data_IF_029981522566
#
_entry.id   IF_029981522566
#
_cell.length_a   1.000
_cell.length_b   1.000
_cell.length_c   1.000
_cell.angle_alpha   90.00
_cell.angle_beta   90.00
_cell.angle_gamma   90.00
#
_symmetry.space_group_name_H-M   'P 1'
#
loop_
_entity.id
_entity.type
_entity.pdbx_description
1 polymer ?
#
# COMPACT_ATOMS: atom_id res chain seq x y z
N UNK A 1 -24.65 -22.81 22.21
CA UNK A 1 -24.56 -21.52 22.27
C UNK A 1 -23.94 -21.21 21.41
N UNK A 2 -22.64 -21.97 20.53
CA UNK A 2 -22.15 -21.49 19.38
C UNK A 2 -22.94 -21.28 18.38
N UNK A 3 -23.94 -22.38 18.39
CA UNK A 3 -24.75 -22.26 16.63
C UNK A 3 -25.91 -21.11 16.90
N UNK A 4 -26.52 -21.02 18.31
CA UNK A 4 -26.98 -19.59 18.16
C UNK A 4 -26.13 -18.31 17.79
N UNK A 5 -25.14 -18.59 17.97
CA UNK A 5 -23.98 -16.98 17.42
C UNK A 5 -24.10 -17.19 15.57
N UNK A 6 -24.11 -18.51 15.35
CA UNK A 6 -23.84 -19.11 13.84
C UNK A 6 -25.05 -17.94 13.62
N UNK A 7 -26.70 -18.40 13.82
CA UNK A 7 -27.58 -17.82 13.42
C UNK A 7 -27.88 -17.12 13.53
N UNK A 8 -26.95 -15.95 14.59
CA UNK A 8 -27.12 -14.72 14.26
C UNK A 8 -26.71 -13.43 13.76
N UNK A 9 -25.09 -14.23 13.34
CA UNK A 9 -24.01 -13.95 12.35
C UNK A 9 -24.99 -13.89 10.73
N UNK A 10 -25.14 -14.74 10.89
CA UNK A 10 -26.04 -14.68 9.15
C UNK A 10 -26.89 -14.18 9.47
N UNK A 11 -27.59 -13.65 10.22
CA UNK A 11 -28.40 -12.40 9.97
C UNK A 11 -27.64 -11.10 10.14
N UNK A 12 -26.96 -11.13 10.57
CA UNK A 12 -26.34 -9.28 11.36
C UNK A 12 -24.57 -9.81 11.27
N UNK A 13 -23.71 -9.86 10.20
CA UNK A 13 -22.69 -10.05 10.17
C UNK A 13 -21.99 -9.08 10.85
N UNK A 14 -22.59 -7.78 11.01
CA UNK A 14 -21.72 -6.59 11.59
C UNK A 14 -21.62 -6.61 13.19
N UNK A 15 -22.13 -7.47 13.71
CA UNK A 15 -22.55 -7.52 15.15
C UNK A 15 -21.13 -7.69 15.93
N UNK A 16 -20.23 -6.71 16.31
CA UNK A 16 -19.05 -6.51 17.11
C UNK A 16 -19.48 -7.81 18.48
N UNK A 17 -20.39 -7.34 19.35
CA UNK A 17 -20.79 -8.00 20.20
C UNK A 17 -21.25 -9.56 20.46
N UNK A 18 -21.60 -10.10 19.14
CA UNK A 18 -21.85 -11.55 19.08
C UNK A 18 -20.67 -12.16 18.42
N UNK A 19 -20.00 -11.50 17.73
CA UNK A 19 -18.07 -11.74 17.54
C UNK A 19 -17.39 -12.27 18.74
N UNK A 20 -17.37 -11.12 19.78
CA UNK A 20 -17.16 -11.17 21.04
C UNK A 20 -17.51 -12.61 21.78
N UNK A 21 -18.77 -12.49 21.79
CA UNK A 21 -19.54 -13.68 22.36
C UNK A 21 -18.97 -15.13 22.02
N UNK A 22 -19.07 -15.28 20.70
CA UNK A 22 -18.43 -16.08 20.03
C UNK A 22 -16.81 -16.50 20.30
N UNK A 23 -16.00 -15.73 20.59
CA UNK A 23 -14.61 -15.53 20.91
C UNK A 23 -14.51 -16.20 22.04
N UNK A 24 -15.42 -15.72 23.55
CA UNK A 24 -15.35 -16.24 24.45
C UNK A 24 -15.65 -17.23 24.31
N UNK A 25 -16.68 -18.08 24.25
CA UNK A 25 -17.46 -19.27 23.93
C UNK A 25 -16.08 -20.24 23.50
N UNK A 26 -15.65 -19.56 22.26
CA UNK A 26 -14.26 -20.85 21.63
C UNK A 26 -12.66 -20.65 22.79
N UNK A 27 -13.11 -19.62 23.37
CA UNK A 27 -11.39 -19.56 24.25
C UNK A 27 -12.01 -20.44 25.50
N UNK A 28 -13.13 -19.96 26.11
CA UNK A 28 -12.92 -20.37 27.60
C UNK A 28 -14.03 -22.34 27.33
N UNK A 29 -14.27 -22.20 26.37
CA UNK A 29 -15.12 -23.31 26.11
C UNK A 29 -14.26 -24.78 25.53
N UNK A 30 -13.45 -24.29 24.59
CA UNK A 30 -12.30 -24.98 23.71
C UNK A 30 -11.30 -24.77 24.04
N UNK A 31 -10.50 -23.65 23.79
CA UNK A 31 -9.32 -23.65 23.96
C UNK A 31 -8.29 -23.79 25.58
N UNK A 32 -9.06 -23.42 25.91
CA UNK A 32 -8.75 -23.22 27.74
C UNK A 32 -9.21 -24.71 28.20
N UNK A 33 -10.68 -25.54 27.56
CA UNK A 33 -11.00 -26.58 28.65
C UNK A 33 -9.91 -27.74 28.55
N UNK A 34 -10.11 -27.84 29.97
CA UNK A 34 -8.99 -29.18 29.81
C UNK A 34 -9.12 -30.18 29.52
N UNK A 35 -10.37 -30.71 29.06
CA UNK A 35 -10.70 -31.74 28.15
C UNK A 35 -10.62 -32.42 26.81
N UNK A 36 -9.92 -30.74 26.35
CA UNK A 36 -9.69 -30.89 24.37
C UNK A 36 -8.21 -30.97 24.59
N UNK A 37 -7.62 -31.96 23.59
CA UNK A 37 -6.20 -31.68 23.54
C UNK A 37 -5.42 -31.03 22.02
N UNK A 38 -4.82 -30.66 22.16
CA UNK A 38 -4.56 -29.50 20.57
C UNK A 38 -4.92 -30.20 19.66
N UNK A 39 -5.03 -31.51 19.07
CA UNK A 39 -5.72 -31.93 17.80
C UNK A 39 -7.03 -31.75 17.84
N UNK A 40 -7.49 -31.60 18.75
CA UNK A 40 -9.13 -31.72 18.76
C UNK A 40 -9.35 -30.14 18.57
N UNK A 41 -8.71 -29.27 19.87
CA UNK A 41 -9.18 -27.77 19.49
C UNK A 41 -8.64 -27.37 17.71
N UNK A 42 -7.62 -28.00 17.07
CA UNK A 42 -6.62 -27.64 15.88
C UNK A 42 -8.29 -28.16 15.07
N UNK A 43 -8.53 -29.06 14.93
CA UNK A 43 -9.60 -29.07 14.38
C UNK A 43 -11.06 -28.31 14.30
N UNK A 44 -11.25 -27.90 15.47
CA UNK A 44 -12.73 -26.56 15.59
C UNK A 44 -12.36 -25.44 15.40
N UNK A 45 -10.89 -24.66 15.34
CA UNK A 45 -10.82 -23.58 14.76
C UNK A 45 -10.56 -24.01 13.10
N UNK A 46 -10.12 -25.15 12.47
CA UNK A 46 -10.25 -25.17 11.03
C UNK A 46 -11.95 -25.24 10.56
N UNK A 47 -12.64 -25.85 11.40
CA UNK A 47 -14.08 -25.60 11.21
C UNK A 47 -14.50 -24.65 11.06
N UNK A 48 -14.20 -24.13 12.27
CA UNK A 48 -14.31 -22.14 12.30
C UNK A 48 -14.36 -21.30 11.56
N UNK A 49 -12.60 -21.49 10.64
CA UNK A 49 -12.47 -21.06 9.25
C UNK A 49 -12.79 -21.35 8.21
N UNK A 50 -13.73 -22.84 7.94
CA UNK A 50 -14.50 -23.20 7.28
C UNK A 50 -15.70 -22.24 7.24
N UNK A 51 -16.34 -22.16 8.67
CA UNK A 51 -17.56 -21.38 8.64
C UNK A 51 -17.29 -19.80 8.17
N UNK A 52 -16.17 -19.64 8.27
CA UNK A 52 -15.74 -18.03 7.65
C UNK A 52 -15.45 -18.10 6.75
N UNK A 53 -14.77 -18.79 5.61
CA UNK A 53 -15.10 -18.83 4.25
C UNK A 53 -16.18 -18.52 3.80
N UNK A 54 -17.41 -19.26 4.27
CA UNK A 54 -18.21 -19.57 4.00
C UNK A 54 -19.41 -18.45 3.87
N UNK A 55 -18.48 -17.35 5.31
CA UNK A 55 -19.54 -16.16 5.55
C UNK A 55 -18.52 -14.72 4.22
N UNK A 56 -17.49 -14.82 4.52
CA UNK A 56 -16.76 -14.84 3.17
C UNK A 56 -17.18 -14.52 2.30
N UNK A 57 -17.06 -15.67 0.96
CA UNK A 57 -18.12 -15.63 -0.01
C UNK A 57 -19.66 -14.38 -0.38
N UNK A 58 -20.14 -14.76 1.05
CA UNK A 58 -21.33 -13.69 1.01
C UNK A 58 -21.09 -12.48 1.31
N UNK A 59 -20.31 -11.64 2.46
CA UNK A 59 -19.74 -10.69 2.60
C UNK A 59 -18.25 -10.27 3.10
N UNK A 60 -17.62 -10.11 1.67
CA UNK A 60 -15.82 -10.35 2.15
C UNK A 60 -15.57 -8.73 2.62
N UNK A 61 -16.12 -7.73 3.13
CA UNK A 61 -15.90 -6.76 3.44
C UNK A 61 -16.31 -5.95 4.77
N UNK A 62 -16.59 -7.07 5.77
CA UNK A 62 -16.92 -6.89 6.72
C UNK A 62 -15.86 -7.18 7.81
N UNK A 63 -15.35 -6.12 8.55
CA UNK A 63 -14.40 -6.32 9.60
C UNK A 63 -14.00 -7.33 10.71
N UNK A 64 -15.08 -7.31 11.11
CA UNK A 64 -15.78 -8.31 12.11
C UNK A 64 -15.20 -9.57 11.56
N UNK A 65 -15.26 -10.12 10.40
CA UNK A 65 -15.46 -11.41 10.21
C UNK A 65 -13.44 -11.42 9.61
N UNK A 66 -12.73 -10.59 9.19
CA UNK A 66 -11.38 -10.70 8.98
C UNK A 66 -10.83 -10.71 10.42
N UNK A 67 -11.03 -9.80 11.38
CA UNK A 67 -10.70 -9.64 12.95
C UNK A 67 -10.99 -11.09 13.48
N UNK A 68 -12.22 -11.77 13.57
CA UNK A 68 -12.41 -12.58 13.88
C UNK A 68 -11.34 -13.75 13.48
N UNK A 69 -11.21 -13.94 12.10
CA UNK A 69 -10.52 -15.04 11.17
C UNK A 69 -9.08 -14.88 12.03
N UNK A 70 -8.20 -13.49 12.12
CA UNK A 70 -7.31 -13.44 12.67
C UNK A 70 -6.97 -13.87 14.44
N UNK A 71 -8.09 -13.94 15.07
CA UNK A 71 -7.96 -14.58 15.55
C UNK A 71 -8.03 -16.04 15.84
N UNK A 72 -8.86 -16.66 15.38
CA UNK A 72 -8.60 -18.25 14.90
C UNK A 72 -7.34 -18.98 14.32
N UNK A 73 -6.30 -17.79 13.60
CA UNK A 73 -5.00 -18.14 13.39
C UNK A 73 -3.84 -17.89 14.82
N UNK A 74 -4.33 -17.05 15.63
CA UNK A 74 -4.06 -16.72 16.95
C UNK A 74 -3.56 -17.58 18.01
N UNK A 75 -5.03 -18.23 17.60
CA UNK A 75 -4.96 -19.58 18.68
C UNK A 75 -5.26 -20.63 18.06
N UNK A 76 -4.66 -20.89 16.92
CA UNK A 76 -4.36 -22.55 16.11
C UNK A 76 -3.28 -22.82 16.79
N UNK A 77 -3.28 -24.16 17.55
CA UNK A 77 -2.63 -25.03 17.97
C UNK A 77 -1.25 -25.26 17.25
N UNK A 78 -1.37 -25.10 15.88
CA UNK A 78 -0.26 -25.90 14.65
C UNK A 78 -0.46 -24.93 13.54
N UNK A 79 0.28 -24.14 12.54
CA UNK A 79 0.53 -23.11 11.85
C UNK A 79 -0.70 -24.16 10.64
N UNK A 80 -1.62 -22.99 10.22
CA UNK A 80 -2.22 -23.27 9.25
C UNK A 80 -1.94 -21.98 8.08
N UNK A 81 -1.32 -21.56 7.93
CA UNK A 81 -0.45 -20.03 7.44
C UNK A 81 -0.54 -20.23 5.86
N UNK A 82 0.49 -21.53 5.45
CA UNK A 82 0.47 -21.91 4.08
C UNK A 82 -0.84 -21.47 3.17
N UNK A 83 -1.62 -22.71 3.30
CA UNK A 83 -3.09 -22.74 2.84
C UNK A 83 -3.75 -21.04 2.62
N UNK A 84 -3.17 -20.61 4.03
CA UNK A 84 -3.96 -18.84 3.67
C UNK A 84 -3.66 -18.16 2.78
N UNK A 85 -2.59 -18.19 2.41
CA UNK A 85 -2.15 -17.58 1.19
C UNK A 85 -2.80 -17.97 0.05
N UNK A 86 -3.38 -18.48 -0.17
CA UNK A 86 -4.30 -19.55 -1.44
C UNK A 86 -5.16 -19.18 -1.58
N UNK A 87 -6.02 -19.01 -0.22
CA UNK A 87 -6.90 -18.39 0.24
C UNK A 87 -7.48 -16.35 0.05
N UNK A 88 -5.89 -16.05 0.29
CA UNK A 88 -6.00 -14.85 0.28
C UNK A 88 -5.82 -14.68 -1.63
N UNK A 89 -5.06 -15.07 -1.71
CA UNK A 89 -4.76 -14.97 -3.51
C UNK A 89 -6.05 -15.48 -4.70
N UNK A 90 -7.08 -15.97 -3.43
CA UNK A 90 -8.26 -16.63 -4.59
C UNK A 90 -9.12 -15.57 -4.54
N UNK A 91 -9.50 -14.48 -3.08
CA UNK A 91 -9.84 -13.41 -3.13
C UNK A 91 -9.66 -12.61 -3.28
N UNK A 92 -8.72 -11.96 -3.54
CA UNK A 92 -7.91 -10.86 -4.65
C UNK A 92 -8.11 -10.87 -5.66
N UNK A 93 -7.66 -12.12 -6.25
CA UNK A 93 -8.37 -12.41 -7.95
C UNK A 93 -9.91 -11.83 -8.26
N UNK A 94 -10.75 -12.21 -7.38
CA UNK A 94 -12.11 -11.58 -7.16
C UNK A 94 -12.32 -9.88 -7.36
N UNK A 95 -11.91 -9.12 -5.98
CA UNK A 95 -11.36 -7.88 -6.16
C UNK A 95 -9.95 -7.05 -5.30
N UNK A 96 -8.95 -7.25 -6.57
CA UNK A 96 -7.50 -6.85 -6.54
C UNK A 96 -7.62 -5.37 -5.57
N UNK A 97 -8.89 -4.63 -5.38
CA UNK A 97 -8.48 -3.79 -4.52
C UNK A 97 -8.54 -3.62 -2.99
N UNK A 98 -9.23 -4.84 -2.63
CA UNK A 98 -10.16 -5.04 -1.40
C UNK A 98 -8.79 -4.18 -0.19
N UNK A 99 -8.87 -3.68 0.21
CA UNK A 99 -8.13 -3.33 1.15
C UNK A 99 -7.37 -4.22 2.49
N UNK A 100 -8.95 -4.84 2.83
CA UNK A 100 -9.44 -5.53 3.68
C UNK A 100 -8.45 -6.56 3.64
N UNK A 101 -8.39 -7.29 2.65
CA UNK A 101 -7.59 -8.25 2.06
C UNK A 101 -5.68 -8.15 1.73
N UNK A 102 -5.80 -6.60 1.46
CA UNK A 102 -4.27 -6.26 1.11
C UNK A 102 -3.62 -5.84 2.83
N UNK A 103 -4.32 -5.66 3.68
CA UNK A 103 -3.73 -5.68 5.23
C UNK A 103 -3.56 -6.88 5.91
N UNK A 104 -4.61 -7.90 5.54
CA UNK A 104 -4.42 -9.36 5.93
C UNK A 104 -3.42 -10.22 5.51
N UNK A 105 -3.48 -10.21 4.12
CA UNK A 105 -1.83 -10.26 3.55
C UNK A 105 -0.47 -10.40 4.08
N UNK A 106 -0.60 -8.72 4.02
CA UNK A 106 0.48 -8.24 5.15
C UNK A 106 0.75 -9.17 6.64
N UNK A 107 -0.27 -9.03 7.59
CA UNK A 107 -0.61 -10.15 8.68
C UNK A 107 0.06 -11.39 8.27
N UNK A 108 -0.71 -12.10 7.32
CA UNK A 108 -0.15 -13.74 7.50
C UNK A 108 1.13 -13.99 6.60
N UNK A 109 1.72 -12.98 5.53
CA UNK A 109 3.04 -12.97 5.25
C UNK A 109 4.03 -13.20 6.55
N UNK A 110 3.56 -12.07 7.27
CA UNK A 110 4.88 -11.71 8.18
C UNK A 110 4.76 -12.84 9.43
N UNK A 111 3.31 -13.85 9.53
CA UNK A 111 3.50 -15.01 10.46
C UNK A 111 4.25 -16.30 9.77
N UNK A 112 3.95 -16.08 8.53
CA UNK A 112 4.28 -17.44 7.70
C UNK A 112 6.18 -17.30 8.02
N UNK A 113 6.84 -16.09 7.99
CA UNK A 113 7.99 -15.38 8.25
C UNK A 113 8.47 -15.90 9.22
N UNK A 114 8.12 -15.55 10.36
CA UNK A 114 8.67 -15.53 11.83
C UNK A 114 8.19 -17.07 12.36
N UNK A 115 7.18 -18.04 11.89
CA UNK A 115 7.42 -19.23 11.82
C UNK A 115 8.94 -19.76 10.52
N UNK A 116 8.71 -19.89 9.22
CA UNK A 116 10.03 -20.77 8.61
C UNK A 116 11.31 -19.55 8.52
N UNK A 117 11.17 -18.28 8.81
CA UNK A 117 12.56 -18.10 9.50
C UNK A 117 13.17 -17.44 8.00
N UNK A 118 12.12 -17.49 7.33
CA UNK A 118 12.49 -17.05 5.74
C UNK A 118 11.80 -15.62 5.35
N UNK A 119 12.56 -14.74 4.27
CA UNK A 119 12.00 -13.37 4.21
C UNK A 119 10.99 -13.57 2.99
N UNK A 120 10.17 -13.21 2.61
CA UNK A 120 8.77 -12.95 1.68
C UNK A 120 9.13 -11.46 0.94
N UNK A 121 9.95 -11.46 1.42
CA UNK A 121 9.69 -9.32 0.89
C UNK A 121 9.80 -9.26 -0.57
N UNK A 122 10.82 -10.09 -1.06
CA UNK A 122 11.17 -10.09 -2.78
C UNK A 122 9.93 -10.77 -3.42
N UNK A 123 9.40 -11.87 -2.96
CA UNK A 123 8.16 -12.38 -3.79
C UNK A 123 7.16 -11.75 -3.47
N UNK A 124 7.14 -10.96 -2.02
CA UNK A 124 5.50 -10.18 -2.61
C UNK A 124 5.91 -8.96 -3.20
N UNK A 125 7.39 -8.72 -3.63
CA UNK A 125 7.16 -7.42 -4.59
C UNK A 125 7.21 -7.47 -5.80
N UNK A 126 7.57 -8.76 -6.14
CA UNK A 126 7.09 -9.47 -7.21
C UNK A 126 5.91 -9.47 -6.88
N UNK A 127 4.98 -10.46 -6.57
CA UNK A 127 3.51 -10.27 -5.99
C UNK A 127 2.52 -8.63 -6.88
N UNK A 128 2.88 -7.97 -6.29
CA UNK A 128 2.31 -6.46 -6.63
C UNK A 128 3.24 -5.86 -7.67
N UNK A 129 4.15 -6.49 -8.24
CA UNK A 129 3.77 -6.49 -9.87
C UNK A 129 3.53 -7.46 -10.65
N UNK A 130 3.03 -8.07 -10.43
CA UNK A 130 1.81 -9.05 -11.06
C UNK A 130 0.66 -8.61 -10.89
N UNK A 131 0.27 -7.83 -9.85
CA UNK A 131 -1.01 -6.91 -9.75
C UNK A 131 -0.92 -5.71 -10.67
N UNK A 132 0.20 -4.99 -10.58
CA UNK A 132 0.29 -4.05 -11.46
C UNK A 132 0.05 -3.70 -13.09
N UNK A 133 0.71 -5.42 -13.40
CA UNK A 133 0.46 -5.79 -14.57
C UNK A 133 -1.25 -5.61 -15.04
N UNK A 134 -1.72 -6.27 -14.29
CA UNK A 134 -3.41 -6.61 -14.63
C UNK A 134 -3.69 -4.99 -14.06
N UNK A 135 -3.90 -4.18 -13.38
CA UNK A 135 -4.34 -3.45 -13.00
C UNK A 135 -3.11 -2.22 -12.55
N UNK A 136 -2.90 -1.03 -13.42
CA UNK A 136 -2.01 -0.28 -13.11
C UNK A 136 -2.31 1.15 -12.66
N UNK A 137 -3.45 0.52 -11.97
CA UNK A 137 -4.22 1.81 -11.03
C UNK A 137 -4.26 1.35 -10.21
N UNK A 138 -3.91 0.13 -9.57
CA UNK A 138 -3.90 -0.13 -7.77
C UNK A 138 -3.25 0.19 -6.61
N UNK A 139 -4.02 0.94 -6.37
CA UNK A 139 -3.12 2.09 -5.07
C UNK A 139 -2.95 0.65 -4.15
N UNK A 140 -2.86 -0.31 -3.68
CA UNK A 140 -3.26 -1.08 -2.37
C UNK A 140 -1.51 -2.04 -3.14
N UNK A 141 -1.27 -2.57 -4.38
CA UNK A 141 -0.36 -2.74 -4.65
C UNK A 141 0.87 -1.64 -4.90
N UNK A 142 0.55 -0.05 -5.32
CA UNK A 142 1.45 0.59 -4.66
C UNK A 142 2.16 0.93 -3.56
N UNK A 143 0.97 0.91 -2.24
CA UNK A 143 1.23 1.38 -1.40
C UNK A 143 2.30 0.25 -0.60
N UNK A 144 1.95 -1.37 -0.71
CA UNK A 144 2.37 -2.21 -0.75
C UNK A 144 3.93 -2.51 -1.07
N UNK A 145 4.20 -1.51 -2.13
CA UNK A 145 5.74 -1.55 -2.43
C UNK A 145 6.16 -0.06 -1.37
N UNK A 146 5.55 0.55 -1.09
CA UNK A 146 6.07 1.91 -0.23
C UNK A 146 6.67 1.04 0.99
N UNK A 147 6.17 -0.09 1.48
CA UNK A 147 6.29 -0.86 2.82
C UNK A 147 7.73 -1.92 2.14
N UNK A 148 7.63 -2.77 1.31
CA UNK A 148 8.32 -3.56 0.80
C UNK A 148 10.31 -2.88 0.64
N UNK A 149 9.81 -1.97 0.13
CA UNK A 149 11.43 -1.09 -1.00
C UNK A 149 12.13 -1.30 0.51
N UNK A 150 11.67 -0.44 1.41
CA UNK A 150 12.92 0.08 2.67
C UNK A 150 13.59 -1.17 3.16
N UNK A 151 12.58 -2.14 3.03
CA UNK A 151 12.39 -3.68 3.90
C UNK A 151 13.49 -4.78 3.13
N UNK A 152 13.10 -4.64 1.55
CA UNK A 152 14.52 -5.60 0.84
C UNK A 152 15.25 -4.99 0.81
N UNK A 153 15.82 -3.07 0.73
CA UNK A 153 16.97 -2.63 1.05
C UNK A 153 17.87 -3.13 2.03
N UNK A 154 17.45 -2.85 3.21
CA UNK A 154 17.66 -3.38 4.26
C UNK A 154 18.16 -4.90 4.69
N UNK A 155 17.07 -5.72 4.36
CA UNK A 155 17.77 -7.09 4.62
C UNK A 155 18.63 -7.54 3.77
N UNK A 156 18.55 -6.98 2.47
CA UNK A 156 19.86 -7.57 1.38
C UNK A 156 20.76 -6.66 1.30
N UNK A 157 21.17 -5.44 2.50
CA UNK A 157 22.24 -4.58 2.31
C UNK A 157 22.70 -4.09 1.15
N UNK A 158 21.51 -3.54 0.47
CA UNK A 158 22.15 -3.15 -0.95
C UNK A 158 23.09 -2.10 -0.81
N UNK A 159 23.72 -1.81 -1.27
CA UNK A 159 25.07 -1.06 -2.13
C UNK A 159 24.24 0.86 -2.29
N UNK A 160 24.94 1.43 -2.67
CA UNK A 160 24.44 2.81 -2.96
C UNK A 160 24.03 2.81 -4.54
N UNK A 161 24.75 2.32 -5.65
CA UNK A 161 24.75 1.39 -6.62
C UNK A 161 23.29 0.52 -6.93
N UNK A 162 23.28 -0.32 -6.33
CA UNK A 162 22.00 -1.16 -6.29
C UNK A 162 20.67 -0.46 -5.69
N UNK A 163 20.76 0.32 -4.65
CA UNK A 163 19.41 1.47 -4.54
C UNK A 163 19.10 2.33 -5.43
N UNK A 164 20.20 3.10 -6.33
CA UNK A 164 20.05 3.64 -7.41
C UNK A 164 19.58 2.62 -8.65
N UNK A 165 20.02 1.85 -8.87
CA UNK A 165 19.14 0.93 -9.81
C UNK A 165 17.89 0.27 -9.61
N UNK A 166 17.63 0.01 -8.72
CA UNK A 166 16.84 0.26 -8.34
C UNK A 166 15.12 0.96 -8.21
N UNK A 167 16.08 2.18 -8.03
CA UNK A 167 14.97 3.82 -8.21
C UNK A 167 14.82 3.68 -9.50
N UNK A 168 15.63 3.59 -10.19
CA UNK A 168 15.70 3.70 -11.47
C UNK A 168 14.54 2.48 -12.18
N UNK A 169 14.56 1.91 -11.68
CA UNK A 169 13.38 0.86 -12.15
C UNK A 169 11.96 1.59 -12.20
N UNK A 170 11.92 1.57 -10.32
CA UNK A 170 10.45 2.17 -10.20
C UNK A 170 10.29 3.34 -10.39
N UNK A 171 11.47 4.46 -10.78
CA UNK A 171 10.98 5.57 -11.77
C UNK A 171 10.15 5.22 -13.24
N UNK A 172 11.46 4.37 -13.43
CA UNK A 172 10.60 4.03 -15.19
C UNK A 172 9.33 3.40 -14.90
N UNK A 173 9.08 2.51 -14.25
CA UNK A 173 7.64 1.85 -14.24
C UNK A 173 6.63 3.16 -14.05
N UNK A 174 6.61 4.07 -12.74
CA UNK A 174 5.64 4.84 -12.92
C UNK A 174 5.77 6.10 -13.91
N UNK A 175 6.83 6.75 -14.35
CA UNK A 175 7.12 7.34 -15.79
C UNK A 175 5.94 6.21 -16.82
N UNK A 176 6.62 5.42 -17.22
CA UNK A 176 5.58 4.53 -17.81
C UNK A 176 4.12 5.06 -17.85
N UNK A 177 3.67 4.90 -16.86
CA UNK A 177 2.13 4.58 -16.66
C UNK A 177 1.45 6.21 -16.83
N UNK A 178 2.65 7.44 -16.32
CA UNK A 178 2.40 8.95 -16.65
C UNK A 178 2.12 9.17 -17.88
N UNK A 179 2.97 8.79 -18.91
CA UNK A 179 3.21 8.92 -20.01
C UNK A 179 2.18 8.45 -20.74
N UNK A 180 1.44 7.32 -20.24
CA UNK A 180 -0.09 6.61 -20.83
C UNK A 180 -0.98 6.82 -20.11
N UNK A 181 -1.58 7.36 -19.31
CA UNK A 181 -2.37 7.53 -18.18
C UNK A 181 -2.00 8.98 -17.36
N UNK A 182 -1.98 9.93 -17.89
CA UNK A 182 -1.55 11.11 -16.59
C UNK A 182 -2.68 11.36 -15.38
N UNK A 183 -3.56 11.07 -15.53
CA UNK A 183 -4.68 11.04 -14.77
C UNK A 183 -4.75 9.63 -13.28
N UNK A 184 -3.75 8.95 -13.70
CA UNK A 184 -3.28 7.85 -12.56
C UNK A 184 -2.75 8.17 -11.22
N UNK A 185 -3.68 8.73 -10.26
CA UNK A 185 -3.68 8.97 -9.27
C UNK A 185 -2.45 8.29 -8.23
N UNK A 186 -2.73 7.17 -8.55
CA UNK A 186 -2.00 6.16 -7.59
C UNK A 186 -0.39 5.79 -8.30
N UNK A 187 0.03 6.14 -9.53
CA UNK A 187 1.15 6.38 -10.00
C UNK A 187 1.35 7.62 -9.61
N UNK A 188 1.24 8.78 -9.75
CA UNK A 188 1.42 9.76 -9.48
C UNK A 188 1.26 9.76 -7.75
N UNK A 189 0.76 9.13 -6.45
CA UNK A 189 1.63 8.85 -5.61
C UNK A 189 2.80 8.32 -5.05
N UNK A 190 3.16 7.47 -5.50
CA UNK A 190 4.22 6.46 -5.91
C UNK A 190 5.27 7.05 -6.40
N UNK A 191 4.82 8.26 -7.27
CA UNK A 191 6.39 8.56 -8.00
C UNK A 191 6.49 9.81 -7.23
N UNK A 192 5.39 10.26 -6.33
CA UNK A 192 5.71 11.37 -5.00
C UNK A 192 6.59 11.27 -4.09
N UNK A 193 6.28 9.73 -3.67
CA UNK A 193 7.07 8.94 -2.34
C UNK A 193 8.39 8.49 -3.09
N UNK A 194 8.86 8.27 -4.26
CA UNK A 194 10.11 7.86 -4.63
C UNK A 194 10.40 9.54 -4.38
N UNK A 195 10.29 10.20 -5.32
CA UNK A 195 10.98 11.61 -5.14
C UNK A 195 11.11 12.27 -3.42
N UNK A 196 9.95 12.29 -2.80
CA UNK A 196 10.54 12.53 -1.51
C UNK A 196 11.56 11.87 -0.74
N UNK A 197 11.91 10.61 -0.67
CA UNK A 197 12.41 9.91 0.16
C UNK A 197 14.21 9.97 -0.89
N UNK A 198 14.07 10.19 -1.88
CA UNK A 198 15.02 10.78 -2.56
C UNK A 198 15.52 12.29 -1.87
N UNK A 199 14.72 13.20 -2.06
CA UNK A 199 14.91 14.65 -1.49
C UNK A 199 15.44 14.93 0.03
N UNK A 200 15.45 13.72 1.21
CA UNK A 200 16.11 13.63 2.50
C UNK A 200 17.60 13.78 2.09
N UNK A 201 18.20 14.92 3.00
CA UNK A 201 19.24 15.89 2.89
C UNK A 201 20.12 15.18 3.49
N UNK A 202 19.95 13.80 4.62
CA UNK A 202 20.38 13.17 5.42
C UNK A 202 20.67 11.77 5.63
N UNK A 203 19.78 11.05 4.82
CA UNK A 203 19.29 9.95 5.05
C UNK A 203 18.22 9.31 3.84
N UNK A 204 18.95 9.21 2.91
CA UNK A 204 18.05 8.84 1.35
C UNK A 204 18.18 7.92 1.65
N UNK A 205 16.97 6.50 1.51
CA UNK A 205 17.16 5.64 1.54
C UNK A 205 17.14 4.80 0.46
N UNK A 206 16.95 5.65 -0.98
CA UNK A 206 16.90 5.04 -2.21
C UNK A 206 18.34 5.71 -3.30
N UNK A 207 19.02 6.67 -2.62
CA UNK A 207 19.82 7.41 -3.60
C UNK A 207 21.06 7.87 -2.32
N UNK A 208 21.63 7.58 -2.76
CA UNK A 208 23.65 8.17 -1.95
C UNK A 208 23.02 9.86 -1.58
N UNK A 209 24.08 10.85 -0.93
CA UNK A 209 23.49 11.79 -0.38
C UNK A 209 24.43 12.38 -0.95
N UNK A 210 24.72 12.10 -2.05
CA UNK A 210 25.42 13.31 -3.09
C UNK A 210 23.94 14.35 -3.77
N UNK A 211 24.45 15.74 -3.24
CA UNK A 211 22.92 16.72 -3.24
C UNK A 211 22.84 16.28 -5.16
N UNK A 212 24.45 16.61 -5.96
CA UNK A 212 24.25 16.89 -7.79
C UNK A 212 23.15 16.25 -8.11
N UNK A 213 23.45 14.63 -7.82
CA UNK A 213 22.57 13.17 -7.90
C UNK A 213 21.31 13.73 -7.85
N UNK A 214 20.87 14.05 -6.97
CA UNK A 214 19.39 14.30 -6.46
C UNK A 214 18.55 15.63 -7.49
N UNK A 215 19.34 16.55 -7.29
CA UNK A 215 19.31 17.62 -8.11
C UNK A 215 18.66 17.15 -9.72
N UNK A 216 20.02 16.74 -10.37
CA UNK A 216 19.53 15.71 -11.56
C UNK A 216 18.31 15.10 -11.81
N UNK A 217 17.65 14.06 -11.01
CA UNK A 217 16.52 13.65 -10.83
C UNK A 217 15.79 14.26 -10.86
N UNK A 218 15.36 15.21 -10.51
CA UNK A 218 14.19 16.63 -9.82
C UNK A 218 13.88 17.10 -11.46
N UNK A 219 15.82 17.81 -11.50
CA UNK A 219 15.47 18.61 -13.00
C UNK A 219 14.50 17.69 -14.35
N UNK A 220 15.29 16.00 -14.59
CA UNK A 220 14.64 15.72 -15.16
C UNK A 220 13.21 15.23 -15.51
N UNK A 221 13.02 14.82 -14.28
CA UNK A 221 11.13 14.86 -13.92
C UNK A 221 10.76 16.07 -14.15
N UNK A 222 11.36 17.23 -13.59
CA UNK A 222 10.47 18.62 -13.97
C UNK A 222 10.58 18.71 -15.26
N UNK A 223 11.30 18.58 -16.27
CA UNK A 223 11.36 18.47 -17.56
C UNK A 223 10.84 17.57 -18.31
N UNK A 224 10.51 16.50 -18.13
CA UNK A 224 9.44 15.46 -18.44
C UNK A 224 8.24 16.15 -18.07
N UNK A 225 7.77 16.31 -17.06
CA UNK A 225 6.04 16.76 -16.77
C UNK A 225 6.11 18.44 -17.50
N UNK A 226 6.95 19.49 -17.30
CA UNK A 226 6.68 20.21 -18.31
C UNK A 226 6.48 19.77 -19.68
N UNK A 227 6.84 18.97 -20.33
CA UNK A 227 6.76 19.00 -21.33
C UNK A 227 5.65 18.09 -22.01
N UNK A 228 5.23 16.87 -21.00
CA UNK A 228 4.04 16.73 -21.22
C UNK A 228 2.72 17.47 -20.94
N UNK A 229 3.17 18.23 -19.90
CA UNK A 229 1.94 19.43 -19.80
C UNK A 229 1.53 20.41 -21.03
N UNK A 230 2.76 20.06 -21.88
CA UNK A 230 2.48 21.17 -23.55
C UNK A 230 1.46 20.17 -24.57
N UNK A 231 2.11 18.80 -23.82
CA UNK A 231 1.13 17.56 -25.04
C UNK A 231 -0.79 17.57 -24.38
N UNK A 232 -0.47 17.33 -23.04
CA UNK A 232 -1.60 16.76 -22.50
C UNK A 232 -2.30 17.98 -21.67
N UNK A 233 -3.16 19.13 -21.64
CA UNK A 233 -3.73 20.41 -21.16
C UNK A 233 -4.43 20.00 -20.14
N UNK A 234 -4.16 20.64 -18.80
CA UNK A 234 -5.72 20.61 -17.86
C UNK A 234 -5.12 19.33 -17.21
N UNK A 235 -4.20 18.65 -17.14
CA UNK A 235 -4.07 17.58 -16.49
C UNK A 235 -3.57 17.80 -14.75
N UNK A 236 -4.35 17.69 -14.00
CA UNK A 236 -3.93 18.17 -12.34
C UNK A 236 -2.88 17.91 -11.97
N UNK A 237 -2.64 16.24 -12.54
CA UNK A 237 -1.93 15.38 -11.44
C UNK A 237 -1.00 16.22 -11.63
N UNK A 238 -0.19 16.51 -13.03
CA UNK A 238 0.75 17.19 -13.96
C UNK A 238 1.36 18.02 -13.40
N UNK A 239 0.22 19.34 -13.38
CA UNK A 239 0.46 20.33 -12.77
C UNK A 239 0.89 20.65 -11.42
N UNK A 240 0.08 19.89 -10.46
CA UNK A 240 0.31 19.62 -9.24
C UNK A 240 2.14 18.89 -9.24
N UNK A 241 2.24 17.64 -9.68
CA UNK A 241 3.54 17.54 -9.79
C UNK A 241 4.94 18.35 -9.99
N UNK A 242 4.36 19.31 -10.82
CA UNK A 242 5.44 20.50 -11.26
C UNK A 242 5.77 21.81 -10.51
N UNK A 243 4.53 21.95 -9.61
CA UNK A 243 4.67 23.22 -8.77
C UNK A 243 5.63 22.22 -7.67
N UNK A 244 5.37 21.21 -6.93
CA UNK A 244 5.49 20.39 -5.60
C UNK A 244 7.33 20.51 -6.20
N UNK A 245 7.51 19.66 -7.21
CA UNK A 245 8.82 19.45 -7.58
C UNK A 245 9.76 20.67 -7.95
N UNK A 246 9.10 21.88 -8.09
CA UNK A 246 10.00 23.18 -8.50
C UNK A 246 10.31 23.33 -7.17
N UNK A 247 9.59 23.37 -5.96
CA UNK A 247 9.18 23.75 -4.53
C UNK A 247 10.34 22.79 -3.73
N UNK A 248 10.16 21.84 -4.35
CA UNK A 248 11.40 20.37 -3.67
C UNK A 248 12.63 20.85 -3.77
N UNK A 249 12.92 21.00 -5.11
CA UNK A 249 14.29 21.51 -5.50
C UNK A 249 14.92 22.67 -5.32
N UNK A 250 14.06 23.37 -4.84
CA UNK A 250 14.67 24.72 -4.29
C UNK A 250 15.24 24.87 -2.76
N UNK A 251 14.55 23.72 -1.85
CA UNK A 251 14.61 23.59 -1.02
C UNK A 251 15.59 22.45 -0.82
N UNK A 252 16.15 21.87 -1.91
CA UNK A 252 16.89 20.57 -1.86
C UNK A 252 18.69 21.58 -2.40
N UNK A 253 18.67 22.45 -3.19
CA UNK A 253 19.53 23.06 -4.25
C UNK A 253 20.27 24.20 -2.80
N UNK A 254 19.14 24.57 -2.02
CA UNK A 254 18.80 26.08 -0.95
C UNK A 254 19.20 27.55 -1.94
N UNK A 255 18.75 26.97 -3.41
CA UNK A 255 18.56 28.21 -3.93
C UNK A 255 16.92 28.88 -4.38
N UNK A 256 16.65 29.71 -4.04
CA UNK A 256 15.08 30.42 -4.19
C UNK A 256 14.77 30.53 -5.17
N UNK A 257 13.85 29.98 -5.96
CA UNK A 257 12.79 29.99 -6.88
C UNK A 257 12.88 31.72 -6.93
N UNK A 258 13.31 31.95 -8.65
CA UNK A 258 13.79 33.62 -9.14
C UNK A 258 11.94 33.98 -9.25
N UNK A 259 12.05 35.23 -9.36
CA UNK A 259 11.18 35.86 -10.00
C UNK A 259 10.12 35.26 -11.11
N UNK A 260 10.70 34.87 -12.37
CA UNK A 260 10.31 34.46 -13.46
C UNK A 260 9.67 32.34 -12.96
N UNK A 261 10.45 31.77 -12.02
CA UNK A 261 9.65 30.86 -11.72
C UNK A 261 8.66 30.77 -11.20
N UNK A 262 8.48 31.61 -9.94
CA UNK A 262 7.09 31.93 -8.89
C UNK A 262 5.95 32.79 -9.45
N UNK A 263 6.21 33.55 -10.96
CA UNK A 263 5.45 33.49 -12.04
C UNK A 263 4.83 32.73 -12.61
N UNK A 264 5.72 31.54 -12.96
CA UNK A 264 5.02 30.27 -13.95
C UNK A 264 4.48 29.76 -12.76
N UNK A 265 5.17 29.16 -11.52
CA UNK A 265 4.33 28.59 -10.87
C UNK A 265 2.99 28.82 -10.21
N UNK A 266 2.72 30.47 -10.12
CA UNK A 266 1.81 30.95 -9.77
C UNK A 266 0.51 31.02 -11.02
N UNK A 267 1.29 30.99 -12.31
CA UNK A 267 0.07 30.93 -13.30
C UNK A 267 -0.52 29.62 -13.47
N UNK A 268 0.30 28.26 -13.16
CA UNK A 268 0.02 26.71 -12.96
C UNK A 268 -1.13 26.80 -12.02
N UNK A 269 -0.72 27.60 -10.73
CA UNK A 269 -1.68 27.74 -9.43
C UNK A 269 -3.06 27.78 -9.49
N UNK A 270 -3.03 28.80 -10.33
CA UNK A 270 -4.22 30.04 -10.95
C UNK A 270 -4.99 29.03 -11.76
N UNK A 271 -4.59 27.82 -12.68
CA UNK A 271 -5.18 27.32 -13.36
C UNK A 271 -6.09 25.97 -12.49
N UNK A 272 -5.20 25.80 -11.68
CA UNK A 272 -5.66 24.59 -10.89
C UNK A 272 -6.78 24.70 -10.01
N UNK A 273 -6.38 25.76 -9.22
CA UNK A 273 -7.81 26.62 -8.94
C UNK A 273 -9.24 27.14 -9.75
N UNK A 274 -9.17 26.63 -10.94
CA UNK A 274 -10.40 26.59 -11.95
C UNK A 274 -10.44 25.40 -12.08
N UNK A 275 -9.48 24.38 -12.29
CA UNK A 275 -9.90 23.12 -12.33
C UNK A 275 -10.29 22.29 -11.16
N UNK A 276 -9.81 22.21 -10.26
CA UNK A 276 -10.13 21.50 -9.43
C UNK A 276 -10.02 22.58 -7.69
N UNK A 277 -11.73 22.92 -8.06
CA UNK A 277 -12.19 24.43 -6.93
C UNK A 277 -12.05 23.61 -5.95
N UNK A 278 -12.56 22.05 -5.58
CA UNK A 278 -12.72 21.95 -3.94
C UNK A 278 -11.01 21.82 -3.61
N UNK A 279 -9.91 21.85 -4.00
CA UNK A 279 -8.68 22.13 -3.35
C UNK A 279 -8.27 23.52 -3.41
N UNK A 280 -9.18 24.33 -3.73
CA UNK A 280 -8.84 25.95 -4.13
C UNK A 280 -7.83 26.36 -2.66
N UNK A 281 -7.81 26.20 -1.47
CA UNK A 281 -7.66 26.73 -0.30
C UNK A 281 -5.70 26.18 -0.47
N UNK A 282 -5.58 24.57 -0.55
CA UNK A 282 -4.11 24.32 -0.85
C UNK A 282 -3.64 25.34 -2.06
N UNK A 283 -3.90 25.85 -3.27
CA UNK A 283 -3.34 26.01 -4.27
C UNK A 283 -3.53 27.45 -3.93
N UNK A 284 -4.02 28.33 -2.80
CA UNK A 284 -3.32 29.87 -2.20
C UNK A 284 -2.76 29.46 -1.61
N UNK A 285 -2.22 28.30 -0.70
CA UNK A 285 -0.91 27.92 -0.14
C UNK A 285 0.32 27.93 -1.38
N UNK A 286 -0.13 27.56 -2.04
CA UNK A 286 0.94 26.83 -3.05
C UNK A 286 1.52 27.93 -3.89
N UNK A 287 0.64 29.14 -4.49
CA UNK A 287 0.75 30.19 -5.11
C UNK A 287 1.55 31.38 -3.47
N UNK A 288 2.80 31.00 -3.54
CA UNK A 288 3.89 31.94 -3.23
C UNK A 288 3.55 33.54 -2.79
#
# INVERSE_FOLDING_TARGET
>A
MLNLTTEFLEENFESYSIWNYRRNILKNGVILHPEYDKTTIHNIILNELQFLNELMKKQPKIYCIWSHRKWCFENAPFPIWEKEKTVIDNILAKDLRNFHIWNYRQYIISRIEEQNKISYAKSEFDYTMSILKKDFCNFSAFHYRTILVPRIIEEESYTHLERKFFFDKELFLTKSIIYTSPDNSSAWLYHNWLLYNISKLNDSLLLSNIITIKIDYLNQEITMIKNLMELEEDKIHLMNAYINYNILLSKISKNPLNIHQKKELTKIATRLKKLDSLRKGRYNDLSM
#
